data_IF_460047105385
#
_entry.id   IF_460047105385
#
_cell.length_a   1.000
_cell.length_b   1.000
_cell.length_c   1.000
_cell.angle_alpha   90.00
_cell.angle_beta   90.00
_cell.angle_gamma   90.00
#
_symmetry.space_group_name_H-M   'P 1'
#
loop_
_entity.id
_entity.type
_entity.pdbx_description
1 polymer ?
#
# COMPACT_ATOMS: atom_id res chain seq x y z
N UNK A 1 -16.77 -1.68 18.22
CA UNK A 1 -17.58 -2.13 17.44
C UNK A 1 -16.80 -3.17 16.59
N UNK A 2 -16.41 -4.33 16.22
CA UNK A 2 -15.74 -5.61 15.62
C UNK A 2 -16.20 -5.35 14.53
N UNK A 3 -15.55 -4.63 13.27
CA UNK A 3 -15.76 -4.99 12.24
C UNK A 3 -15.78 -6.28 11.68
N UNK A 4 -16.30 -6.81 10.59
CA UNK A 4 -16.18 -8.37 9.98
C UNK A 4 -15.18 -8.43 9.06
N UNK A 5 -14.69 -9.31 9.24
CA UNK A 5 -13.48 -9.61 7.75
C UNK A 5 -14.59 -9.98 6.02
N UNK A 6 -14.05 -9.91 5.22
CA UNK A 6 -14.73 -9.76 4.14
C UNK A 6 -13.79 -10.77 2.96
N UNK A 7 -14.69 -11.36 2.49
CA UNK A 7 -13.87 -12.53 1.50
C UNK A 7 -14.33 -12.38 0.52
N UNK A 8 -13.76 -12.12 -0.84
CA UNK A 8 -14.39 -12.13 -2.38
C UNK A 8 -15.15 -13.00 -2.69
N UNK A 9 -16.02 -13.39 -3.14
CA UNK A 9 -16.67 -14.85 -3.67
C UNK A 9 -16.44 -15.12 -4.99
N UNK A 10 -16.14 -13.71 -5.50
CA UNK A 10 -15.10 -14.65 -6.79
C UNK A 10 -14.03 -15.65 -6.98
N UNK A 11 -13.30 -15.77 -5.53
CA UNK A 11 -12.75 -16.54 -5.33
C UNK A 11 -12.77 -18.31 -5.74
N UNK A 12 -14.52 -18.48 -5.15
CA UNK A 12 -15.02 -20.13 -5.37
C UNK A 12 -14.79 -19.94 -7.14
N UNK A 13 -14.60 -19.46 -7.85
CA UNK A 13 -14.96 -19.48 -9.30
C UNK A 13 -13.15 -20.10 -9.49
N UNK A 14 -12.32 -19.66 -8.96
CA UNK A 14 -10.66 -20.00 -8.78
C UNK A 14 -10.54 -21.44 -8.09
N UNK A 15 -10.18 -22.87 -9.07
CA UNK A 15 -10.09 -23.86 -8.39
C UNK A 15 -9.39 -24.40 -7.78
N UNK A 16 -8.18 -23.49 -7.69
CA UNK A 16 -6.88 -23.83 -6.36
C UNK A 16 -7.33 -23.06 -5.24
N UNK A 17 -8.21 -22.15 -5.48
CA UNK A 17 -9.05 -21.55 -4.07
C UNK A 17 -10.50 -21.18 -3.44
N UNK A 18 -10.99 -22.68 -4.16
CA UNK A 18 -12.04 -22.83 -3.94
C UNK A 18 -13.21 -23.42 -2.84
N UNK A 19 -12.11 -23.77 -2.11
CA UNK A 19 -12.51 -24.89 -0.92
C UNK A 19 -11.89 -23.55 0.44
N UNK A 20 -11.24 -22.16 -0.51
CA UNK A 20 -11.05 -21.19 0.88
C UNK A 20 -12.19 -20.62 1.29
N UNK A 21 -13.00 -20.39 0.74
CA UNK A 21 -14.12 -19.59 1.18
C UNK A 21 -14.85 -19.91 1.86
N UNK A 22 -15.69 -21.29 1.52
CA UNK A 22 -16.33 -21.81 2.97
C UNK A 22 -15.44 -22.78 4.22
N UNK A 23 -13.94 -22.97 4.10
CA UNK A 23 -13.49 -23.13 5.02
C UNK A 23 -13.39 -21.91 6.10
N UNK A 24 -12.96 -20.65 5.69
CA UNK A 24 -12.80 -19.74 6.30
C UNK A 24 -14.19 -19.19 6.83
N UNK A 25 -15.42 -18.97 5.88
CA UNK A 25 -16.77 -19.07 6.71
C UNK A 25 -17.30 -19.82 7.85
N UNK A 26 -17.13 -21.29 7.70
CA UNK A 26 -16.85 -22.06 8.66
C UNK A 26 -15.99 -22.09 10.09
N UNK A 27 -15.28 -21.15 9.82
CA UNK A 27 -14.21 -21.11 11.00
C UNK A 27 -14.30 -19.61 12.25
N UNK A 28 -13.86 -20.44 13.46
CA UNK A 28 -14.54 -19.58 14.66
C UNK A 28 -13.57 -18.58 14.95
N UNK A 29 -12.25 -18.35 14.27
CA UNK A 29 -11.33 -17.46 14.59
C UNK A 29 -11.78 -16.17 14.42
N UNK A 30 -12.66 -15.54 13.29
CA UNK A 30 -12.85 -14.40 12.93
C UNK A 30 -14.11 -14.54 12.19
N UNK A 31 -15.13 -13.30 12.47
CA UNK A 31 -16.13 -13.38 11.79
C UNK A 31 -15.82 -12.62 10.19
N UNK A 32 -15.88 -13.81 9.31
CA UNK A 32 -16.26 -13.86 7.88
C UNK A 32 -17.26 -13.26 7.42
N UNK A 33 -17.52 -12.30 6.23
CA UNK A 33 -18.79 -12.39 5.22
C UNK A 33 -18.20 -12.05 3.87
N UNK A 34 -19.03 -12.69 3.11
CA UNK A 34 -19.24 -12.67 1.46
C UNK A 34 -19.19 -11.58 1.46
N UNK A 35 -18.42 -10.57 -0.22
CA UNK A 35 -18.57 -9.48 -0.92
C UNK A 35 -18.11 -9.45 -2.13
N UNK A 36 -18.48 -8.65 -2.52
CA UNK A 36 -17.97 -8.43 -3.90
C UNK A 36 -16.68 -7.13 -3.62
N UNK A 37 -15.69 -7.46 -4.19
CA UNK A 37 -14.06 -6.79 -3.86
C UNK A 37 -13.66 -6.41 -4.95
N UNK A 38 -13.66 -4.89 -5.71
CA UNK A 38 -13.09 -4.86 -6.93
C UNK A 38 -11.47 -5.42 -7.27
N UNK A 39 -11.25 -5.23 -6.67
CA UNK A 39 -9.32 -4.72 -5.95
C UNK A 39 -8.48 -5.96 -5.43
N UNK A 40 -9.08 -6.94 -4.34
CA UNK A 40 -8.45 -7.80 -3.54
C UNK A 40 -9.47 -8.56 -3.35
N UNK A 41 -8.87 -9.43 -2.50
CA UNK A 41 -9.49 -10.91 -2.41
C UNK A 41 -10.10 -11.61 -0.92
N UNK A 42 -9.19 -10.45 0.07
CA UNK A 42 -9.80 -10.28 1.54
C UNK A 42 -9.28 -9.15 2.31
N UNK A 43 -10.72 -8.66 2.68
CA UNK A 43 -9.96 -7.88 3.94
C UNK A 43 -10.20 -7.85 5.50
N UNK A 44 -8.87 -7.22 6.31
CA UNK A 44 -9.20 -7.81 7.45
C UNK A 44 -8.97 -6.74 8.29
N UNK A 45 -9.91 -5.93 8.89
CA UNK A 45 -9.71 -4.81 9.70
C UNK A 45 -8.63 -5.40 10.69
N UNK A 46 -7.67 -4.16 10.86
CA UNK A 46 -6.56 -4.21 12.02
C UNK A 46 -7.36 -3.32 13.01
N UNK A 47 -6.67 -4.02 14.28
CA UNK A 47 -7.19 -2.97 15.42
C UNK A 47 -6.40 -2.01 15.61
N UNK A 48 -7.11 -0.78 15.89
CA UNK A 48 -6.23 0.43 16.54
C UNK A 48 -6.28 0.63 18.07
N UNK A 49 -5.63 0.28 18.85
CA UNK A 49 -5.80 0.36 20.52
C UNK A 49 -5.97 1.96 20.64
N UNK A 50 -6.05 2.93 19.53
CA UNK A 50 -5.96 4.55 19.38
C UNK A 50 -7.05 5.08 18.96
N UNK A 51 -8.11 4.03 18.20
CA UNK A 51 -9.27 4.59 17.90
C UNK A 51 -9.02 5.64 16.43
N UNK A 52 -8.29 5.83 16.21
CA UNK A 52 -8.10 6.32 14.75
C UNK A 52 -9.15 5.82 13.72
N UNK A 53 -9.18 5.82 12.42
CA UNK A 53 -9.61 5.29 11.26
C UNK A 53 -9.06 4.03 10.92
N UNK A 54 -9.72 3.10 11.16
CA UNK A 54 -9.57 1.45 10.89
C UNK A 54 -9.14 0.96 10.10
N UNK A 55 -7.45 0.92 10.35
CA UNK A 55 -6.64 0.46 9.18
C UNK A 55 -7.48 -0.88 8.36
N UNK A 56 -7.15 -1.64 7.04
CA UNK A 56 -7.65 -2.43 6.39
C UNK A 56 -6.66 -3.03 6.00
N UNK A 57 -5.94 -4.82 6.14
CA UNK A 57 -5.28 -5.50 5.97
C UNK A 57 -5.98 -5.84 4.63
N UNK A 58 -5.46 -5.71 3.47
CA UNK A 58 -6.20 -6.24 1.94
C UNK A 58 -5.42 -7.64 1.27
N UNK A 59 -5.84 -8.56 0.98
CA UNK A 59 -4.91 -9.66 0.44
C UNK A 59 -5.36 -10.49 -0.76
N UNK A 60 -4.38 -10.16 -1.61
CA UNK A 60 -4.87 -10.71 -3.05
C UNK A 60 -4.37 -12.67 -2.80
N UNK A 61 -5.33 -13.74 -3.52
CA UNK A 61 -4.44 -15.06 -3.32
C UNK A 61 -4.36 -15.50 -4.40
N UNK A 62 -2.74 -15.70 -4.97
CA UNK A 62 -2.14 -16.12 -6.09
C UNK A 62 -1.92 -17.58 -6.27
N UNK A 63 -1.46 -18.06 -7.34
CA UNK A 63 -0.97 -19.82 -7.59
C UNK A 63 -0.24 -19.69 -8.51
N UNK A 64 0.41 -20.56 -9.00
CA UNK A 64 1.20 -20.78 -9.82
C UNK A 64 0.70 -20.54 -11.39
N UNK A 65 -0.86 -20.70 -11.84
CA UNK A 65 -1.22 -20.56 -13.05
C UNK A 65 -1.72 -19.06 -13.68
N UNK A 66 -1.38 -18.19 -12.64
CA UNK A 66 -1.90 -16.77 -12.21
C UNK A 66 -0.39 -15.72 -12.80
N UNK A 67 0.62 -16.57 -12.37
CA UNK A 67 1.83 -15.83 -13.00
C UNK A 67 2.03 -16.12 -14.32
N UNK A 68 2.76 -14.56 -15.23
CA UNK A 68 2.78 -14.61 -16.23
C UNK A 68 0.97 -13.95 -17.30
N UNK A 69 -0.04 -13.79 -16.47
CA UNK A 69 -0.95 -13.34 -16.66
C UNK A 69 -1.28 -11.74 -16.65
N UNK A 70 -1.78 -10.93 -17.66
CA UNK A 70 -1.66 -9.59 -17.45
C UNK A 70 -2.57 -9.14 -16.41
N UNK A 71 -3.73 -9.90 -16.30
CA UNK A 71 -4.41 -9.75 -15.34
C UNK A 71 -3.97 -9.52 -14.05
N UNK A 72 -3.19 -10.66 -13.35
CA UNK A 72 -2.36 -10.97 -12.22
C UNK A 72 -1.32 -9.39 -12.50
N UNK A 73 -1.06 -9.07 -12.77
CA UNK A 73 -0.17 -7.63 -13.00
C UNK A 73 -0.92 -6.65 -12.53
N UNK A 74 -1.76 -6.01 -13.56
CA UNK A 74 -2.74 -5.73 -13.06
C UNK A 74 -3.80 -5.53 -11.78
N UNK A 75 -3.75 -6.54 -11.37
CA UNK A 75 -4.55 -6.89 -10.32
C UNK A 75 -2.95 -6.25 -8.93
N UNK A 76 -1.96 -7.11 -8.83
CA UNK A 76 -0.94 -6.94 -7.96
C UNK A 76 -0.30 -5.19 -8.35
N UNK A 77 -0.74 -4.16 -9.04
CA UNK A 77 -0.32 -2.71 -9.42
C UNK A 77 -1.53 -1.87 -8.78
N UNK A 78 -2.95 -2.83 -9.19
CA UNK A 78 -4.31 -2.34 -8.53
C UNK A 78 -4.10 -2.12 -6.77
N UNK A 79 -3.44 -3.59 -6.31
CA UNK A 79 -3.52 -3.65 -4.66
C UNK A 79 -2.21 -2.66 -4.68
N UNK A 80 -1.25 -2.60 -5.07
CA UNK A 80 -0.08 -1.55 -4.24
C UNK A 80 -0.82 -0.35 -4.36
N UNK A 81 -1.32 0.57 -5.14
CA UNK A 81 -1.44 2.05 -5.41
C UNK A 81 -2.88 2.05 -4.62
N UNK A 82 -3.44 1.30 -4.22
CA UNK A 82 -4.46 1.36 -3.23
C UNK A 82 -4.16 2.29 -2.02
N UNK A 83 -3.08 1.80 -1.38
CA UNK A 83 -2.59 2.59 -0.30
C UNK A 83 -1.24 2.40 -0.06
N UNK A 84 -0.91 3.18 -1.15
CA UNK A 84 0.80 2.67 -1.53
C UNK A 84 1.30 1.65 -0.93
N UNK A 85 1.56 0.52 -0.94
CA UNK A 85 1.81 -0.39 -0.39
C UNK A 85 1.98 -0.82 1.01
N UNK A 86 0.65 -0.32 1.78
CA UNK A 86 0.63 -0.20 3.39
C UNK A 86 -0.91 -1.24 3.72
N UNK A 87 -0.42 -2.03 4.54
CA UNK A 87 -1.55 -3.16 4.45
C UNK A 87 -2.29 -3.89 3.53
N UNK A 88 -0.99 -4.52 3.31
CA UNK A 88 -1.64 -5.12 1.65
C UNK A 88 -0.08 -6.29 1.99
N UNK A 89 -0.93 -7.86 0.89
CA UNK A 89 0.20 -8.93 1.10
C UNK A 89 -0.42 -9.82 0.16
N UNK A 90 0.62 -10.75 -0.24
CA UNK A 90 0.13 -11.48 -1.27
C UNK A 90 -0.11 -12.98 -0.42
N UNK A 91 -0.58 -13.92 -0.58
CA UNK A 91 -0.56 -15.25 -0.06
C UNK A 91 -0.70 -16.26 -1.31
N UNK A 92 0.44 -16.88 -1.07
CA UNK A 92 1.18 -17.31 -2.71
C UNK A 92 0.83 -19.12 -2.40
N UNK A 93 0.07 -20.10 -3.63
CA UNK A 93 0.27 -21.44 -3.02
C UNK A 93 1.25 -21.91 -3.78
N UNK A 94 1.90 -22.69 -2.85
CA UNK A 94 2.82 -23.50 -3.32
C UNK A 94 2.80 -24.99 -4.46
N UNK A 95 1.29 -24.96 -4.25
CA UNK A 95 0.97 -26.72 -4.17
C UNK A 95 1.26 -26.90 -5.59
N UNK A 96 1.77 -28.32 -5.52
CA UNK A 96 2.20 -29.22 -6.63
C UNK A 96 1.26 -30.17 -7.12
N UNK A 97 0.28 -29.89 -8.04
CA UNK A 97 -0.93 -30.87 -8.82
C UNK A 97 -0.98 -30.99 -10.07
N UNK A 98 -0.28 -29.50 -10.54
CA UNK A 98 -0.29 -29.51 -12.37
C UNK A 98 1.11 -29.69 -12.63
N UNK A 99 1.52 -30.63 -13.55
CA UNK A 99 2.41 -30.89 -14.83
C UNK A 99 2.87 -29.73 -14.95
N UNK A 100 2.23 -28.56 -15.52
CA UNK A 100 2.09 -27.51 -15.83
C UNK A 100 3.12 -26.83 -15.52
N UNK A 101 3.33 -25.87 -14.49
CA UNK A 101 4.11 -25.53 -13.73
C UNK A 101 4.68 -25.28 -12.32
N UNK A 102 5.98 -25.04 -12.28
CA UNK A 102 6.90 -25.39 -11.47
C UNK A 102 6.74 -24.22 -10.54
N UNK A 103 5.79 -24.92 -9.38
CA UNK A 103 5.84 -23.55 -8.14
C UNK A 103 6.92 -22.69 -7.73
N UNK A 104 8.27 -23.33 -7.85
CA UNK A 104 9.37 -22.53 -7.40
C UNK A 104 9.35 -21.39 -8.67
N UNK A 105 9.38 -22.00 -9.96
CA UNK A 105 9.93 -21.04 -11.12
C UNK A 105 8.74 -19.72 -10.77
N UNK A 106 7.63 -20.41 -10.69
CA UNK A 106 6.22 -19.20 -10.72
C UNK A 106 6.65 -18.41 -9.95
N UNK A 107 7.12 -18.53 -8.18
CA UNK A 107 7.08 -17.71 -6.98
C UNK A 107 8.36 -16.95 -7.18
N UNK A 108 9.87 -17.42 -7.67
CA UNK A 108 10.43 -17.03 -8.27
C UNK A 108 10.44 -15.33 -9.47
N UNK A 109 9.62 -15.95 -10.41
CA UNK A 109 8.90 -15.20 -11.28
C UNK A 109 8.39 -13.72 -10.78
N UNK A 110 7.28 -13.93 -10.18
CA UNK A 110 6.63 -13.40 -9.07
C UNK A 110 7.37 -12.19 -8.06
N UNK A 111 8.34 -12.79 -7.76
CA UNK A 111 10.10 -11.94 -6.68
C UNK A 111 10.40 -11.05 -7.56
N UNK A 112 10.87 -11.18 -8.85
CA UNK A 112 10.86 -10.38 -10.39
C UNK A 112 10.40 -9.24 -10.41
N UNK A 113 9.26 -9.89 -10.51
CA UNK A 113 7.70 -8.41 -11.18
C UNK A 113 7.61 -7.76 -9.86
N UNK A 114 7.58 -7.98 -8.89
CA UNK A 114 7.83 -7.58 -7.62
C UNK A 114 8.80 -6.36 -7.32
N UNK A 115 9.96 -6.55 -7.97
CA UNK A 115 11.18 -5.78 -7.98
C UNK A 115 10.96 -4.40 -7.61
N UNK A 116 9.75 -3.83 -7.98
CA UNK A 116 9.70 -2.36 -8.05
C UNK A 116 8.07 -1.99 -6.51
N UNK A 117 7.54 -3.14 -6.30
CA UNK A 117 6.35 -3.48 -5.13
C UNK A 117 6.78 -3.33 -4.17
N UNK A 118 7.13 -2.48 -2.81
CA UNK A 118 7.29 -3.55 -1.50
C UNK A 118 6.20 -4.20 -1.06
N UNK A 119 6.02 -5.39 -1.00
CA UNK A 119 4.92 -5.96 -0.83
C UNK A 119 5.33 -7.03 -0.30
N UNK A 120 4.58 -8.05 0.99
CA UNK A 120 5.17 -9.64 1.71
C UNK A 120 4.34 -10.53 0.88
N UNK A 121 4.86 -11.08 0.62
CA UNK A 121 4.20 -12.81 -0.02
C UNK A 121 4.66 -13.86 1.65
N UNK A 122 3.44 -14.37 1.49
CA UNK A 122 2.96 -15.24 2.32
C UNK A 122 2.74 -16.54 1.42
N UNK A 123 3.97 -17.41 1.48
CA UNK A 123 3.93 -19.01 1.11
C UNK A 123 3.20 -19.72 1.74
N UNK A 124 2.36 -20.92 0.97
CA UNK A 124 1.55 -21.60 1.87
C UNK A 124 1.39 -22.75 1.24
N UNK A 125 1.62 -24.13 1.71
CA UNK A 125 1.87 -25.43 0.84
C UNK A 125 0.21 -25.61 0.43
N UNK A 126 -0.64 -25.27 0.85
CA UNK A 126 -1.65 -25.63 0.70
C UNK A 126 -2.93 -24.93 1.17
N UNK A 127 -4.08 -24.81 0.72
CA UNK A 127 -5.27 -24.08 0.88
C UNK A 127 -5.82 -24.00 2.32
N UNK A 128 -5.76 -24.94 3.03
CA UNK A 128 -5.55 -25.45 4.45
C UNK A 128 -5.00 -24.79 5.24
N UNK A 129 -3.63 -24.27 5.24
CA UNK A 129 -2.42 -23.33 5.28
C UNK A 129 -3.35 -22.01 5.32
N UNK A 130 -3.87 -21.64 4.49
CA UNK A 130 -3.78 -20.42 3.93
C UNK A 130 -4.68 -19.38 5.03
N UNK A 131 -5.14 -19.77 5.71
CA UNK A 131 -5.86 -19.18 6.96
C UNK A 131 -5.20 -18.91 8.03
N UNK A 132 -4.35 -19.92 8.48
CA UNK A 132 -3.73 -19.90 9.93
C UNK A 132 -2.43 -19.03 9.33
N UNK A 133 -1.63 -19.31 8.35
CA UNK A 133 -0.68 -18.35 7.81
C UNK A 133 -1.28 -16.71 7.91
N UNK A 134 -2.14 -16.49 6.98
CA UNK A 134 -3.24 -15.03 6.89
C UNK A 134 -3.33 -14.11 8.46
N UNK A 135 -3.82 -15.49 8.91
CA UNK A 135 -4.03 -14.84 10.56
C UNK A 135 -2.77 -14.46 11.54
N UNK A 136 -1.68 -15.68 11.35
CA UNK A 136 -0.11 -15.59 11.65
C UNK A 136 0.21 -14.06 11.56
N UNK A 137 0.29 -13.53 10.12
CA UNK A 137 0.50 -12.68 9.53
C UNK A 137 0.23 -11.71 10.04
N UNK A 138 -2.01 -11.62 9.98
CA UNK A 138 -2.79 -9.96 10.17
C UNK A 138 -2.26 -9.99 11.77
N UNK A 139 -2.02 -10.77 13.10
CA UNK A 139 -2.10 -10.87 14.16
C UNK A 139 -0.01 -9.84 14.19
N UNK A 140 0.55 -10.43 13.49
CA UNK A 140 2.23 -9.56 13.46
C UNK A 140 2.27 -8.29 12.82
N UNK A 141 2.06 -8.08 12.14
CA UNK A 141 1.12 -6.66 11.94
C UNK A 141 0.14 -5.64 13.17
N UNK A 142 -1.07 -6.35 13.11
CA UNK A 142 -1.98 -5.95 14.55
C UNK A 142 -0.76 -5.77 15.93
N UNK A 143 0.43 -6.04 16.13
CA UNK A 143 1.38 -6.40 16.95
C UNK A 143 2.23 -5.17 17.02
N UNK A 144 2.96 -5.43 15.71
CA UNK A 144 4.14 -4.00 15.20
C UNK A 144 3.38 -2.69 14.38
N UNK A 145 2.33 -2.11 15.37
CA UNK A 145 2.03 -0.87 15.22
C UNK A 145 2.82 -0.03 15.62
N UNK A 146 4.21 -0.04 14.84
CA UNK A 146 4.56 0.49 14.75
C UNK A 146 3.82 2.20 13.91
N UNK A 147 3.77 3.22 14.46
CA UNK A 147 3.35 4.65 13.28
C UNK A 147 4.09 4.45 12.42
N UNK A 148 3.85 3.61 11.05
CA UNK A 148 4.89 3.34 9.77
C UNK A 148 4.54 5.06 9.70
N UNK A 149 5.79 5.64 9.70
CA UNK A 149 5.71 6.81 9.33
C UNK A 149 5.21 6.76 7.54
N UNK A 150 3.86 7.79 7.70
CA UNK A 150 3.07 8.14 6.59
C UNK A 150 4.72 8.88 6.26
N UNK A 151 5.38 8.22 4.57
CA UNK A 151 6.23 9.21 4.13
C UNK A 151 5.45 10.65 3.88
N UNK A 152 5.68 11.40 4.49
CA UNK A 152 4.90 12.46 4.45
C UNK A 152 5.15 12.99 2.93
N UNK A 153 3.52 12.51 2.04
CA UNK A 153 3.75 12.91 0.91
C UNK A 153 4.32 14.45 0.24
N UNK A 154 4.55 15.47 1.74
CA UNK A 154 5.23 16.60 1.46
C UNK A 154 6.72 16.26 0.87
N UNK A 155 7.20 14.84 1.54
CA UNK A 155 8.68 14.82 1.32
C UNK A 155 8.64 13.83 -0.40
N UNK A 156 7.73 13.18 -1.08
CA UNK A 156 7.65 13.12 -2.32
C UNK A 156 6.81 14.02 -3.52
N UNK A 157 6.58 14.89 -3.19
CA UNK A 157 5.81 16.34 -4.06
C UNK A 157 6.98 17.28 -4.10
N UNK A 158 7.73 17.63 -2.63
CA UNK A 158 8.04 18.80 -2.39
C UNK A 158 9.32 19.22 -3.49
N UNK A 159 10.56 17.90 -4.00
CA UNK A 159 11.10 18.07 -4.74
C UNK A 159 10.80 18.53 -6.17
N UNK A 160 9.77 18.55 -6.77
CA UNK A 160 9.07 19.22 -7.69
C UNK A 160 7.85 20.64 -7.82
N UNK A 161 7.86 20.99 -6.48
CA UNK A 161 7.95 22.07 -6.10
C UNK A 161 8.33 23.43 -6.37
N UNK A 162 9.24 23.51 -7.38
CA UNK A 162 10.00 24.16 -7.93
C UNK A 162 10.11 24.40 -9.45
N UNK A 163 10.69 25.45 -10.18
CA UNK A 163 10.52 25.99 -11.53
C UNK A 163 11.43 25.20 -12.28
N UNK A 164 12.74 24.64 -11.38
CA UNK A 164 13.70 23.32 -12.36
C UNK A 164 15.07 24.22 -11.71
N UNK A 165 15.95 23.49 -10.96
CA UNK A 165 16.36 21.71 -11.01
C UNK A 165 15.26 21.65 -9.34
N UNK A 166 14.90 20.63 -9.44
CA UNK A 166 14.26 20.00 -8.33
C UNK A 166 14.87 20.84 -6.89
N UNK A 167 13.78 20.87 -5.46
CA UNK A 167 14.56 21.17 -4.42
C UNK A 167 15.41 19.88 -4.26
N UNK A 168 16.75 20.68 -3.55
CA UNK A 168 17.56 19.54 -2.79
C UNK A 168 16.83 18.94 -1.59
N UNK A 169 17.50 17.49 -0.98
CA UNK A 169 17.06 17.38 -0.20
C UNK A 169 16.98 17.77 0.91
N UNK A 170 18.13 18.84 1.27
CA UNK A 170 18.28 19.38 2.47
C UNK A 170 16.82 20.71 2.39
N UNK A 171 16.83 21.25 1.44
CA UNK A 171 15.43 22.15 1.65
C UNK A 171 14.25 21.14 1.47
N UNK A 172 13.67 19.98 1.71
CA UNK A 172 12.69 19.33 1.38
C UNK A 172 12.40 18.92 2.77
N UNK A 173 13.93 18.56 3.58
CA UNK A 173 13.47 18.38 4.93
C UNK A 173 13.15 19.51 5.80
N UNK A 174 13.63 20.90 5.06
CA UNK A 174 13.52 22.23 5.86
C UNK A 174 11.82 22.41 6.10
N UNK A 175 11.20 22.38 4.71
CA UNK A 175 10.39 22.49 4.70
C UNK A 175 9.39 21.93 4.86
N UNK A 176 9.24 20.70 5.53
CA UNK A 176 8.79 19.65 5.92
C UNK A 176 8.86 19.26 7.72
N UNK A 177 9.90 20.48 8.01
CA UNK A 177 10.33 20.32 9.53
C UNK A 177 9.62 21.83 9.90
N UNK A 178 9.13 22.90 8.86
CA UNK A 178 8.70 24.24 9.29
C UNK A 178 6.95 23.37 9.23
N UNK A 179 6.61 23.29 8.26
CA UNK A 179 5.38 22.90 8.21
C UNK A 179 4.85 21.70 8.54
N UNK A 180 3.38 21.81 8.89
CA UNK A 180 2.97 20.47 8.93
C UNK A 180 2.16 20.19 8.27
N UNK A 181 2.22 20.65 6.68
CA UNK A 181 1.67 19.67 5.31
C UNK A 181 1.50 21.31 4.39
N UNK A 182 1.19 20.81 3.06
CA UNK A 182 1.22 21.31 2.01
C UNK A 182 0.37 22.59 2.10
N UNK A 183 -0.99 22.22 3.06
CA UNK A 183 -1.57 23.97 3.17
C UNK A 183 -0.78 24.94 3.76
N UNK A 184 -0.54 24.42 4.85
CA UNK A 184 0.28 25.56 5.33
C UNK A 184 1.82 26.02 5.08
N UNK A 185 2.35 25.15 4.33
CA UNK A 185 3.46 25.40 3.09
C UNK A 185 3.03 26.61 2.48
N UNK A 186 1.81 26.59 2.16
CA UNK A 186 0.92 27.30 0.79
C UNK A 186 0.71 28.87 1.71
N UNK A 187 0.64 28.50 2.88
CA UNK A 187 0.07 30.13 3.45
C UNK A 187 1.26 30.68 4.00
N UNK A 188 2.43 29.79 4.46
CA UNK A 188 3.71 30.27 5.02
C UNK A 188 4.50 31.20 3.75
N UNK A 189 4.37 30.02 2.69
CA UNK A 189 5.21 30.68 1.50
C UNK A 189 4.56 32.65 0.15
N UNK A 190 3.06 32.24 1.08
CA UNK A 190 2.41 33.20 0.69
C UNK A 190 2.60 34.59 1.00
N UNK A 191 3.05 34.56 2.73
CA UNK A 191 3.21 35.52 3.39
C UNK A 191 4.43 36.05 3.50
N UNK A 192 4.63 37.08 3.62
CA UNK A 192 6.66 38.20 3.82
C UNK A 192 6.86 37.41 5.15
N UNK A 193 6.10 37.48 6.19
CA UNK A 193 6.51 37.20 7.19
C UNK A 193 7.21 35.85 7.38
N UNK A 194 6.42 34.54 6.88
CA UNK A 194 6.88 33.59 6.86
C UNK A 194 7.65 32.92 5.63
N UNK A 195 7.91 34.02 4.37
CA UNK A 195 8.91 33.73 3.55
C UNK A 195 10.25 34.00 4.22
N UNK A 196 10.34 34.96 4.85
CA UNK A 196 11.45 35.65 5.87
C UNK A 196 11.97 34.28 7.18
N UNK A 197 11.15 33.70 7.37
CA UNK A 197 11.04 32.70 8.76
C UNK A 197 11.95 31.59 7.47
N UNK A 198 11.52 31.22 6.11
CA UNK A 198 12.18 30.12 5.45
C UNK A 198 13.17 30.60 4.75
N UNK A 199 13.39 31.53 4.22
CA UNK A 199 14.98 32.35 3.94
C UNK A 199 16.07 32.02 4.91
N UNK A 200 15.88 32.09 6.02
CA UNK A 200 16.79 31.55 7.22
C UNK A 200 17.89 30.46 6.84
N UNK A 201 16.68 29.47 6.55
CA UNK A 201 17.02 28.24 6.25
C UNK A 201 17.56 27.81 4.65
N UNK A 202 16.64 28.03 3.88
CA UNK A 202 16.88 27.58 2.63
C UNK A 202 17.48 28.73 1.39
N UNK A 203 17.88 29.61 1.50
CA UNK A 203 18.57 30.84 1.49
C UNK A 203 18.40 31.23 -0.53
N UNK A 204 19.11 30.39 -1.28
CA UNK A 204 18.32 30.78 -2.73
C UNK A 204 17.60 30.05 -3.12
N UNK A 205 17.51 28.93 -2.75
CA UNK A 205 16.39 27.84 -2.67
C UNK A 205 14.78 28.55 -2.83
N UNK A 206 14.79 29.16 -1.94
CA UNK A 206 13.70 30.10 -1.85
C UNK A 206 13.08 30.54 -2.90
N UNK A 207 13.44 31.45 -3.80
CA UNK A 207 13.44 32.21 -5.05
C UNK A 207 12.57 31.34 -5.57
N UNK A 208 13.06 29.85 -6.01
CA UNK A 208 12.96 29.28 -7.12
C UNK A 208 11.46 28.37 -7.04
N UNK A 209 11.57 28.01 -5.36
CA UNK A 209 10.40 27.70 -4.45
C UNK A 209 8.93 28.96 -4.51
N UNK A 210 8.95 30.11 -4.31
CA UNK A 210 7.99 30.83 -4.30
C UNK A 210 7.75 30.88 -5.90
N UNK A 211 8.46 31.46 -6.76
CA UNK A 211 7.80 31.38 -8.14
C UNK A 211 7.42 30.46 -8.44
N UNK A 212 7.91 29.05 -8.15
CA UNK A 212 6.71 27.77 -8.64
C UNK A 212 5.18 27.94 -8.09
N UNK A 213 5.26 28.55 -6.91
CA UNK A 213 4.00 28.77 -6.80
C UNK A 213 3.10 30.00 -6.93
N UNK A 214 4.00 31.27 -6.89
CA UNK A 214 3.10 32.47 -7.37
C UNK A 214 2.92 32.36 -8.87
N UNK A 215 3.39 31.73 -9.70
CA UNK A 215 3.16 31.46 -10.98
C UNK A 215 1.75 30.64 -11.37
N UNK A 216 0.94 31.82 -11.36
CA UNK A 216 -0.46 30.95 -12.39
C UNK A 216 -0.16 30.54 -13.62
N UNK A 217 0.21 29.25 -13.68
CA UNK A 217 -0.36 28.95 -15.05
C UNK A 217 -1.72 28.62 -15.89
N UNK A 218 -1.93 29.97 -16.59
CA UNK A 218 -2.69 30.05 -17.44
C UNK A 218 -2.48 28.62 -18.50
N UNK A 219 -3.67 27.85 -18.56
CA UNK A 219 -3.17 26.68 -19.85
C UNK A 219 -4.13 26.93 -20.67
N UNK A 220 -3.69 27.84 -22.07
CA UNK A 220 -4.05 27.75 -23.27
C UNK A 220 -4.61 26.44 -23.54
#
# INVERSE_FOLDING_TARGET
MSSNALICYSLRKRPDWASLVPALLQGNNVRWKEAKLDTHHAALPIPDPRGQAQRVLRVIFLSPLDIGADDCRTQIQRLYHLNGGQDIAIVFLLKQESEHASPMTAIMTLQLDLGEFEMPIIPVNSVSDASASLMAFHRQISTNNRSRKMENPARTLLPYCSDRPPLPEHAVNVLTDITTGMRDLLDTISTPAGQTRILEYLGNDLESAVSFWAKEYLVE
#
